data_IF_541455168460
#
_entry.id   IF_541455168460
#
_cell.length_a   1.000
_cell.length_b   1.000
_cell.length_c   1.000
_cell.angle_alpha   90.00
_cell.angle_beta   90.00
_cell.angle_gamma   90.00
#
_symmetry.space_group_name_H-M   'P 1'
#
loop_
_entity.id
_entity.type
_entity.pdbx_description
1 polymer ?
#
# COMPACT_ATOMS: atom_id res chain seq x y z
N UNK A 1 -9.34 -21.62 9.58
CA UNK A 1 -8.64 -21.21 11.12
C UNK A 1 -7.94 -20.49 11.49
N UNK A 2 -7.70 -19.65 12.07
CA UNK A 2 -7.10 -18.66 12.55
C UNK A 2 -6.49 -19.13 13.59
N UNK A 3 -4.45 -19.19 13.64
CA UNK A 3 -3.71 -19.50 14.23
C UNK A 3 -3.48 -18.34 15.42
N UNK A 4 -3.98 -18.64 17.09
CA UNK A 4 -3.95 -17.45 17.76
C UNK A 4 -2.47 -16.81 17.75
N UNK A 5 -2.22 -15.68 17.57
CA UNK A 5 -0.86 -14.77 17.58
C UNK A 5 0.07 -15.68 18.70
N UNK A 6 0.91 -16.54 18.56
CA UNK A 6 1.78 -16.85 19.19
C UNK A 6 2.53 -15.69 20.37
N UNK A 7 2.16 -15.51 21.92
CA UNK A 7 2.49 -14.88 22.58
C UNK A 7 4.41 -15.56 23.11
N UNK A 8 5.04 -15.06 22.68
CA UNK A 8 6.95 -15.23 23.03
C UNK A 8 7.16 -15.33 24.42
N UNK A 9 6.47 -14.55 25.01
CA UNK A 9 7.06 -14.05 26.57
C UNK A 9 5.42 -12.99 26.90
N UNK A 10 5.18 -13.56 28.40
CA UNK A 10 4.23 -12.98 29.09
C UNK A 10 4.47 -12.52 30.54
N UNK A 11 5.90 -12.08 30.56
CA UNK A 11 6.46 -11.65 31.79
C UNK A 11 5.99 -9.90 31.88
N UNK A 12 5.33 -9.78 32.61
CA UNK A 12 4.88 -8.43 33.16
C UNK A 12 5.42 -7.63 34.68
N UNK A 13 5.84 -6.64 34.58
CA UNK A 13 6.26 -5.29 35.60
C UNK A 13 6.39 -6.46 36.84
N UNK A 14 4.44 -6.59 36.88
CA UNK A 14 4.45 -7.00 38.78
C UNK A 14 4.70 -8.30 38.59
N UNK A 15 4.91 -8.94 37.96
CA UNK A 15 5.78 -10.39 37.69
C UNK A 15 6.84 -10.34 38.33
N UNK A 16 7.94 -9.42 37.38
CA UNK A 16 8.93 -9.12 37.58
C UNK A 16 9.16 -8.03 39.23
N UNK A 17 8.49 -7.70 39.46
CA UNK A 17 8.62 -6.71 40.87
C UNK A 17 8.48 -7.95 41.73
N UNK A 18 7.47 -8.87 41.78
CA UNK A 18 7.20 -9.72 42.77
C UNK A 18 8.41 -10.60 42.85
N UNK A 19 9.01 -11.20 41.95
CA UNK A 19 10.43 -12.23 42.27
C UNK A 19 11.17 -11.39 42.63
N UNK A 20 11.62 -10.27 42.01
CA UNK A 20 12.74 -9.72 42.22
C UNK A 20 12.68 -9.17 44.01
N UNK A 21 11.64 -8.85 43.89
CA UNK A 21 11.17 -8.10 45.87
C UNK A 21 11.58 -9.56 46.42
N UNK A 22 11.46 -10.78 46.07
CA UNK A 22 11.52 -12.29 47.05
C UNK A 22 12.90 -11.97 46.78
N UNK A 23 13.82 -12.02 45.87
CA UNK A 23 15.45 -12.13 46.26
C UNK A 23 16.17 -11.13 46.54
N UNK A 24 16.15 -10.01 46.88
CA UNK A 24 16.21 -8.75 47.45
C UNK A 24 17.34 -9.34 48.66
N UNK A 25 16.63 -10.12 49.55
CA UNK A 25 17.48 -10.64 51.20
C UNK A 25 18.76 -11.37 50.75
N UNK A 26 18.15 -12.37 49.71
CA UNK A 26 19.29 -13.50 49.24
C UNK A 26 20.84 -12.86 48.51
N UNK A 27 19.78 -11.75 47.62
CA UNK A 27 21.01 -11.49 46.69
C UNK A 27 22.12 -9.98 47.15
N UNK A 28 21.60 -9.50 48.14
CA UNK A 28 22.25 -8.65 49.33
C UNK A 28 22.83 -8.96 50.60
N UNK A 29 23.05 -9.85 50.83
CA UNK A 29 23.15 -10.56 52.10
C UNK A 29 22.57 -10.09 53.39
N UNK A 30 21.03 -9.78 53.22
CA UNK A 30 20.29 -9.15 54.46
C UNK A 30 21.25 -7.93 54.29
N UNK A 31 21.86 -6.87 53.70
CA UNK A 31 22.41 -5.86 53.87
C UNK A 31 21.54 -4.60 53.11
N UNK A 32 20.62 -4.76 52.17
CA UNK A 32 19.79 -4.46 51.84
C UNK A 32 18.04 -4.75 52.49
N UNK A 33 17.77 -3.64 53.22
CA UNK A 33 16.70 -4.14 54.56
C UNK A 33 15.41 -2.92 54.28
N UNK A 34 15.64 -2.03 53.51
CA UNK A 34 14.41 -0.89 53.38
C UNK A 34 13.97 -1.17 52.12
N UNK A 35 12.56 -2.48 51.79
CA UNK A 35 12.28 -2.35 50.22
C UNK A 35 10.76 -1.40 50.11
N UNK A 36 10.72 -0.13 50.37
CA UNK A 36 9.71 0.53 50.31
C UNK A 36 9.71 1.13 49.32
N UNK A 37 8.67 1.87 48.27
CA UNK A 37 8.86 2.60 47.16
C UNK A 37 9.61 4.11 47.02
N UNK A 38 9.84 4.49 49.05
CA UNK A 38 10.64 5.76 49.51
C UNK A 38 12.36 5.36 49.17
N UNK A 39 12.65 4.05 48.59
CA UNK A 39 13.83 3.79 48.73
C UNK A 39 14.56 3.66 47.40
N UNK A 40 15.25 4.50 46.77
CA UNK A 40 16.33 4.81 45.77
C UNK A 40 16.68 3.18 44.97
N UNK A 41 16.64 2.32 45.47
CA UNK A 41 17.15 1.01 45.06
C UNK A 41 15.85 0.34 44.40
N UNK A 42 14.63 0.61 45.45
CA UNK A 42 13.55 -0.29 44.64
C UNK A 42 13.20 0.93 43.45
N UNK A 43 13.24 1.75 43.64
CA UNK A 43 12.93 2.28 42.58
C UNK A 43 13.58 2.49 40.82
N UNK A 44 14.81 2.24 41.41
CA UNK A 44 16.12 1.36 40.34
C UNK A 44 15.39 -0.24 39.62
N UNK A 45 15.11 -0.69 40.64
CA UNK A 45 14.78 -2.21 39.79
C UNK A 45 13.24 -1.64 39.30
N UNK A 46 12.44 -0.77 39.95
CA UNK A 46 11.23 -0.85 38.91
C UNK A 46 11.44 -0.07 37.61
N UNK A 47 12.41 1.03 37.81
CA UNK A 47 12.80 1.76 36.26
C UNK A 47 13.04 0.51 35.15
N UNK A 48 14.02 -0.85 35.45
CA UNK A 48 14.65 -1.75 34.99
C UNK A 48 13.53 -3.01 34.90
N UNK A 49 12.68 -2.71 35.79
CA UNK A 49 11.21 -3.83 35.29
C UNK A 49 10.53 -3.15 33.95
N UNK A 50 10.21 -2.00 34.12
CA UNK A 50 9.52 -1.33 32.92
C UNK A 50 10.13 -0.95 31.90
N UNK A 51 11.69 -1.22 31.79
CA UNK A 51 12.56 -0.99 30.35
C UNK A 51 12.35 -1.66 29.99
N UNK A 52 12.38 -3.39 30.61
CA UNK A 52 12.60 -4.81 30.10
C UNK A 52 10.81 -5.06 29.43
N UNK A 53 10.07 -5.06 30.24
CA UNK A 53 8.77 -5.34 29.62
C UNK A 53 8.79 -4.29 28.10
N UNK A 54 8.71 -3.12 28.27
CA UNK A 54 8.60 -2.15 26.49
C UNK A 54 9.23 -3.41 26.14
N UNK A 55 10.53 -3.98 26.02
CA UNK A 55 11.56 -4.54 25.30
C UNK A 55 10.84 -5.88 24.77
N UNK A 56 10.41 -6.66 25.96
CA UNK A 56 9.45 -7.66 25.85
C UNK A 56 8.34 -7.76 24.66
N UNK A 57 7.75 -6.62 24.68
CA UNK A 57 6.10 -6.03 24.09
C UNK A 57 7.24 -5.99 22.83
N UNK A 58 8.16 -5.50 22.32
CA UNK A 58 8.44 -5.18 21.17
C UNK A 58 9.12 -6.69 20.08
N UNK A 59 9.44 -7.68 21.16
CA UNK A 59 9.91 -8.48 21.06
C UNK A 59 8.82 -9.75 20.37
N UNK A 60 7.62 -9.71 21.12
CA UNK A 60 6.39 -10.54 20.66
C UNK A 60 5.83 -9.95 19.15
N UNK A 61 6.31 -9.01 18.64
CA UNK A 61 5.71 -8.29 17.61
C UNK A 61 6.88 -9.43 16.03
N UNK A 62 5.49 -9.14 15.31
CA UNK A 62 5.96 -10.05 13.93
C UNK A 62 6.24 -8.54 13.19
N UNK A 63 7.63 -8.44 12.51
CA UNK A 63 7.61 -7.26 11.91
C UNK A 63 7.64 -7.61 10.73
N UNK A 64 7.54 -6.35 9.59
CA UNK A 64 7.14 -6.59 7.51
C UNK A 64 8.30 -7.33 7.34
N UNK A 65 9.68 -7.12 7.26
CA UNK A 65 10.60 -7.38 7.37
C UNK A 65 10.45 -8.94 7.29
N UNK A 66 9.98 -9.91 8.58
CA UNK A 66 9.89 -11.19 9.04
C UNK A 66 9.16 -12.06 7.89
N UNK A 67 7.76 -11.05 7.58
CA UNK A 67 6.59 -11.52 6.96
C UNK A 67 6.55 -11.60 5.31
N UNK A 68 7.80 -10.58 5.04
CA UNK A 68 8.39 -10.58 3.38
C UNK A 68 9.65 -11.61 3.62
N UNK A 69 10.70 -11.73 3.95
CA UNK A 69 11.14 -12.81 4.27
C UNK A 69 10.77 -14.17 4.59
N UNK A 70 9.79 -14.85 5.07
CA UNK A 70 8.79 -15.91 5.00
C UNK A 70 8.05 -15.88 3.67
N UNK A 71 7.49 -14.82 3.21
CA UNK A 71 7.09 -15.20 1.63
C UNK A 71 8.05 -15.51 0.67
N UNK A 72 9.19 -15.04 0.54
CA UNK A 72 10.31 -15.02 -0.17
C UNK A 72 10.67 -16.69 -0.22
N UNK A 73 11.14 -17.04 1.17
CA UNK A 73 11.15 -18.05 1.22
C UNK A 73 9.92 -19.61 0.71
N UNK A 74 8.91 -19.33 0.76
CA UNK A 74 7.95 -19.80 0.14
C UNK A 74 8.11 -19.51 -1.59
N UNK A 75 9.13 -18.58 -1.97
CA UNK A 75 8.81 -18.20 -3.50
C UNK A 75 7.50 -17.81 -4.10
N UNK A 76 7.09 -16.99 -3.02
CA UNK A 76 5.83 -16.01 -3.00
C UNK A 76 6.20 -14.82 -3.52
N UNK A 77 6.37 -14.35 -4.75
CA UNK A 77 6.50 -12.70 -4.75
C UNK A 77 5.96 -11.79 -3.40
N UNK A 78 6.71 -10.84 -3.11
CA UNK A 78 6.14 -9.76 -1.62
C UNK A 78 4.82 -9.30 -2.93
N UNK A 79 4.04 -8.58 -1.70
CA UNK A 79 2.64 -7.83 -2.64
C UNK A 79 2.83 -6.69 -3.94
N UNK A 80 2.18 -6.92 -4.76
CA UNK A 80 2.30 -6.54 -6.13
C UNK A 80 2.12 -5.02 -5.62
N UNK A 81 3.16 -3.75 -6.27
CA UNK A 81 2.73 -2.54 -6.09
C UNK A 81 1.92 -2.26 -6.60
N UNK A 82 1.11 -1.08 -6.06
CA UNK A 82 -0.16 -0.21 -6.86
C UNK A 82 -0.04 -0.14 -8.20
N UNK A 83 -0.93 -0.28 -9.32
CA UNK A 83 -0.77 0.25 -10.40
C UNK A 83 -1.60 1.23 -10.61
N UNK A 84 -0.47 2.17 -11.62
CA UNK A 84 -2.36 3.37 -11.98
C UNK A 84 -3.29 2.93 -12.72
N UNK A 85 -4.32 3.30 -12.43
CA UNK A 85 -5.51 3.21 -13.31
C UNK A 85 -5.85 3.98 -14.64
N UNK A 86 -6.39 3.35 -15.79
CA UNK A 86 -6.13 3.87 -16.76
C UNK A 86 -7.91 3.86 -16.98
N UNK A 87 -8.04 4.86 -17.89
CA UNK A 87 -9.52 4.57 -18.25
C UNK A 87 -10.00 5.56 -19.94
N UNK A 88 -10.99 5.39 -20.13
CA UNK A 88 -10.62 5.87 -22.28
C UNK A 88 -11.75 7.01 -21.97
N UNK A 89 -11.27 8.00 -22.80
CA UNK A 89 -12.24 9.69 -22.79
C UNK A 89 -12.08 10.04 -23.95
N UNK A 90 -13.61 10.47 -24.21
CA UNK A 90 -14.03 10.88 -25.48
C UNK A 90 -13.61 12.50 -25.24
N UNK A 91 -12.52 12.85 -26.11
CA UNK A 91 -12.34 14.75 -26.23
C UNK A 91 -13.01 14.71 -27.86
N UNK A 92 -13.79 15.65 -27.58
CA UNK A 92 -14.58 16.52 -28.34
C UNK A 92 -14.12 17.92 -28.62
N UNK A 93 -13.82 18.61 -29.63
CA UNK A 93 -13.61 19.51 -30.49
C UNK A 93 -14.94 20.57 -30.35
N UNK A 94 -15.15 21.53 -29.80
CA UNK A 94 -16.45 22.29 -30.14
C UNK A 94 -16.74 23.43 -30.70
N UNK A 95 -15.25 23.73 -31.55
CA UNK A 95 -15.24 24.63 -32.75
C UNK A 95 -15.39 24.39 -34.00
N UNK A 96 -15.69 24.79 -35.22
CA UNK A 96 -15.44 24.09 -36.50
C UNK A 96 -14.51 25.35 -36.87
N UNK A 97 -13.41 24.50 -37.70
CA UNK A 97 -12.45 26.32 -38.00
C UNK A 97 -11.29 26.03 -37.66
N UNK A 98 -11.36 25.56 -36.37
CA UNK A 98 -9.79 25.99 -35.54
C UNK A 98 -8.95 24.91 -35.96
N UNK A 99 -7.43 25.18 -36.04
CA UNK A 99 -6.41 24.16 -35.86
C UNK A 99 -6.51 23.15 -35.35
N UNK A 100 -6.23 21.87 -35.79
CA UNK A 100 -6.03 20.50 -34.73
C UNK A 100 -5.93 20.66 -33.27
N UNK A 101 -6.90 21.12 -32.47
CA UNK A 101 -6.48 21.21 -31.17
C UNK A 101 -5.94 20.11 -30.14
N UNK A 102 -4.67 20.31 -29.97
CA UNK A 102 -3.74 19.17 -29.23
C UNK A 102 -3.87 19.59 -27.81
N UNK A 103 -4.13 18.48 -27.23
CA UNK A 103 -4.39 18.52 -25.69
C UNK A 103 -3.15 17.88 -25.27
N UNK A 104 -2.87 18.55 -24.23
CA UNK A 104 -0.96 18.07 -24.20
C UNK A 104 -1.16 17.05 -23.07
N UNK A 105 0.04 16.32 -22.72
CA UNK A 105 0.60 15.22 -21.99
C UNK A 105 0.64 15.97 -20.38
N UNK A 106 -0.11 15.26 -19.31
CA UNK A 106 0.13 15.91 -18.15
C UNK A 106 -1.16 17.00 -18.23
N UNK A 107 -2.29 16.76 -18.59
CA UNK A 107 -3.31 17.29 -18.67
C UNK A 107 -4.35 16.60 -17.62
N UNK A 108 -4.81 17.19 -16.76
CA UNK A 108 -5.17 16.73 -15.44
C UNK A 108 -6.72 16.38 -15.80
N UNK A 109 -7.38 15.50 -16.01
CA UNK A 109 -8.76 15.26 -15.52
C UNK A 109 -9.25 14.66 -14.75
N UNK A 110 -10.70 14.86 -14.42
CA UNK A 110 -11.74 14.57 -13.19
C UNK A 110 -13.23 14.35 -13.37
N UNK A 111 -13.71 13.12 -13.14
CA UNK A 111 -15.02 13.49 -12.84
C UNK A 111 -15.50 13.40 -11.27
N UNK A 112 -14.37 13.08 -10.61
CA UNK A 112 -14.69 13.58 -8.90
C UNK A 112 -14.64 14.75 -8.78
N UNK A 113 -16.24 15.30 -8.14
CA UNK A 113 -16.06 16.39 -7.70
C UNK A 113 -15.26 17.23 -6.61
N UNK A 114 -14.47 15.95 -6.03
CA UNK A 114 -14.10 16.77 -4.61
C UNK A 114 -12.67 16.63 -5.11
N UNK A 115 -12.12 15.98 -6.34
CA UNK A 115 -10.77 16.31 -6.78
C UNK A 115 -9.85 14.97 -6.17
N UNK A 116 -10.20 14.03 -5.62
CA UNK A 116 -9.42 13.21 -4.91
C UNK A 116 -8.90 12.44 -6.23
N UNK A 117 -9.66 11.65 -7.27
CA UNK A 117 -8.75 10.95 -7.91
C UNK A 117 -8.73 11.97 -9.56
N UNK A 118 -7.27 12.19 -10.23
CA UNK A 118 -7.18 12.73 -10.92
C UNK A 118 -6.56 11.61 -11.75
N UNK A 119 -7.17 11.56 -13.35
CA UNK A 119 -6.24 11.39 -14.34
C UNK A 119 -5.34 12.35 -14.89
N UNK A 120 -4.02 11.58 -15.55
CA UNK A 120 -3.31 12.53 -16.91
C UNK A 120 -3.05 11.90 -18.02
N UNK A 121 -3.09 12.48 -18.98
CA UNK A 121 -2.74 11.94 -20.10
C UNK A 121 -1.49 11.64 -20.28
N UNK A 122 -0.32 10.56 -20.84
CA UNK A 122 0.32 10.34 -20.76
C UNK A 122 1.48 10.57 -22.05
N UNK A 123 0.54 11.08 -22.98
CA UNK A 123 1.09 11.65 -24.41
C UNK A 123 0.12 13.13 -24.73
N UNK A 124 0.55 13.86 -25.96
CA UNK A 124 -0.24 14.71 -26.07
C UNK A 124 -1.03 13.82 -27.57
N UNK A 125 -2.70 14.62 -27.47
CA UNK A 125 -3.39 14.01 -28.07
C UNK A 125 -3.83 15.11 -29.33
N UNK A 126 -4.02 14.61 -30.27
CA UNK A 126 -4.20 15.53 -31.30
C UNK A 126 -5.85 15.10 -31.27
N UNK A 127 -6.90 16.47 -31.45
CA UNK A 127 -8.54 15.98 -31.41
C UNK A 127 -8.48 16.24 -33.10
N UNK A 128 -8.81 15.01 -33.34
CA UNK A 128 -9.22 15.00 -35.15
C UNK A 128 -10.58 15.17 -34.93
N UNK A 129 -11.40 16.19 -36.22
CA UNK A 129 -13.12 15.59 -36.14
C UNK A 129 -13.19 14.82 -37.12
N UNK A 130 -13.75 13.84 -36.36
CA UNK A 130 -14.50 12.56 -37.29
C UNK A 130 -15.52 12.89 -38.11
N UNK A 131 -15.49 12.73 -39.08
CA UNK A 131 -16.44 12.92 -39.86
C UNK A 131 -17.12 11.33 -40.00
N UNK A 132 -18.67 11.62 -39.93
CA UNK A 132 -19.47 10.26 -39.98
C UNK A 132 -19.11 9.48 -41.16
N UNK A 133 -18.75 8.35 -41.08
CA UNK A 133 -18.36 7.16 -42.36
C UNK A 133 -16.79 7.12 -42.52
N UNK A 134 -15.55 7.75 -41.88
CA UNK A 134 -14.61 7.05 -41.80
C UNK A 134 -14.48 5.65 -41.19
N UNK A 135 -13.59 4.78 -42.12
CA UNK A 135 -13.27 3.50 -41.51
C UNK A 135 -11.74 3.64 -40.71
N UNK A 136 -12.74 2.96 -39.05
CA UNK A 136 -12.35 3.27 -38.20
C UNK A 136 -11.70 1.36 -37.82
N UNK A 137 -10.31 1.25 -37.48
CA UNK A 137 -9.67 0.41 -37.21
C UNK A 137 -9.16 0.63 -35.94
N UNK A 138 -9.29 -0.68 -34.86
CA UNK A 138 -9.01 -0.33 -33.52
C UNK A 138 -8.04 -1.66 -33.20
N UNK A 139 -6.87 -1.73 -32.74
CA UNK A 139 -6.01 -2.26 -32.05
C UNK A 139 -5.60 -2.49 -30.76
N UNK A 140 -5.87 -3.65 -30.33
CA UNK A 140 -4.70 -3.70 -28.55
C UNK A 140 -3.91 -4.70 -28.55
N UNK A 141 -4.24 -5.89 -28.27
CA UNK A 141 -3.31 -7.10 -28.13
C UNK A 141 -3.15 -7.45 -29.57
N UNK A 142 -4.31 -7.43 -30.20
CA UNK A 142 -5.11 -8.25 -31.85
C UNK A 142 -5.57 -7.06 -32.48
N UNK A 143 -5.84 -7.57 -33.69
CA UNK A 143 -6.47 -6.68 -34.22
C UNK A 143 -8.34 -6.77 -33.75
N UNK A 144 -8.77 -5.58 -33.52
CA UNK A 144 -10.55 -5.54 -32.98
C UNK A 144 -11.28 -4.75 -33.77
N UNK A 145 -10.90 -4.44 -35.53
CA UNK A 145 -11.53 -4.09 -36.15
C UNK A 145 -12.82 -4.39 -36.11
N UNK A 146 -12.87 -6.19 -36.12
CA UNK A 146 -14.07 -6.92 -36.87
C UNK A 146 -15.14 -6.75 -35.72
N UNK A 147 -14.27 -6.79 -34.61
CA UNK A 147 -15.43 -6.86 -33.10
C UNK A 147 -16.50 -5.38 -33.82
N UNK A 148 -15.34 -4.15 -33.32
CA UNK A 148 -16.10 -2.84 -33.80
C UNK A 148 -17.12 -2.63 -34.50
N UNK A 149 -16.99 -2.96 -35.74
CA UNK A 149 -18.02 -3.21 -37.01
C UNK A 149 -18.64 -4.18 -36.37
N UNK A 150 -19.18 -5.30 -35.65
CA UNK A 150 -19.80 -5.98 -35.65
C UNK A 150 -20.63 -5.54 -34.14
N UNK A 151 -20.05 -3.86 -33.59
CA UNK A 151 -20.85 -3.90 -32.17
C UNK A 151 -20.76 -4.49 -31.30
N UNK A 152 -19.64 -5.52 -30.79
CA UNK A 152 -18.87 -6.02 -29.29
C UNK A 152 -18.32 -5.11 -28.62
N UNK A 153 -18.68 -5.35 -27.61
CA UNK A 153 -17.78 -4.82 -26.99
C UNK A 153 -16.38 -5.15 -26.91
N UNK A 154 -14.98 -4.11 -26.97
CA UNK A 154 -13.77 -4.16 -26.93
C UNK A 154 -13.11 -3.41 -25.88
N UNK A 155 -12.26 -4.21 -25.12
CA UNK A 155 -11.54 -4.14 -24.11
C UNK A 155 -10.52 -2.82 -24.96
N UNK A 156 -10.64 -1.58 -24.05
CA UNK A 156 -9.54 -0.58 -24.95
C UNK A 156 -8.44 -0.70 -24.29
N UNK A 157 -7.68 -1.27 -23.25
CA UNK A 157 -6.99 -1.52 -22.76
C UNK A 157 -6.42 -2.99 -23.13
N UNK A 158 -4.80 -2.71 -22.98
CA UNK A 158 -4.50 -4.54 -23.40
C UNK A 158 -4.33 -5.32 -21.98
N UNK A 159 -3.69 -6.23 -21.92
CA UNK A 159 -3.97 -7.22 -20.67
C UNK A 159 -2.16 -6.34 -19.89
N UNK A 160 -1.39 -5.57 -20.65
CA UNK A 160 -0.80 -5.26 -19.98
C UNK A 160 -0.73 -4.09 -19.44
N UNK A 161 -1.79 -3.37 -19.90
CA UNK A 161 -2.54 -2.28 -19.41
C UNK A 161 -2.31 -1.01 -20.34
N UNK A 162 -1.35 -1.01 -21.22
CA UNK A 162 -1.55 -0.12 -22.78
C UNK A 162 -2.79 0.34 -23.21
N UNK A 163 -2.84 1.16 -24.07
CA UNK A 163 -4.00 1.94 -24.52
C UNK A 163 -4.72 1.64 -25.92
N UNK A 164 -5.34 1.11 -26.42
CA UNK A 164 -5.89 0.54 -27.86
C UNK A 164 -5.52 2.18 -28.78
N UNK A 165 -5.03 1.53 -29.58
CA UNK A 165 -4.27 2.36 -31.12
C UNK A 165 -5.63 1.98 -31.39
N UNK A 166 -5.95 3.58 -32.11
CA UNK A 166 -6.70 3.60 -33.52
C UNK A 166 -6.40 4.46 -34.76
N UNK A 167 -6.74 3.83 -35.58
CA UNK A 167 -6.34 4.09 -36.98
C UNK A 167 -7.83 4.25 -37.67
N UNK A 168 -7.29 6.07 -38.25
CA UNK A 168 -8.51 6.54 -39.60
C UNK A 168 -7.95 6.05 -41.16
#
# INVERSE_FOLDING_TARGET
>A
MTLPAPKLDDLTWADMMAAIRRRIPAESDGIWTLHAPVDPGVTLLELFAYLLEQRLYWLDQVPDALVVAVLRLLGLEPPRPARPAATVLRLAARQEGTALPVVPAGTALTRDPTGQIVFTLDDDVAVLPLAEGGEVTVWTDRDRTADLRARRGIALLAGDGAPARVRF
#
